data_IF_032985406676
#
_entry.id   IF_032985406676
#
_cell.length_a   1.000
_cell.length_b   1.000
_cell.length_c   1.000
_cell.angle_alpha   90.00
_cell.angle_beta   90.00
_cell.angle_gamma   90.00
#
_symmetry.space_group_name_H-M   'P 1'
#
loop_
_entity.id
_entity.type
_entity.pdbx_description
1 polymer ?
#
# COMPACT_ATOMS: atom_id res chain seq x y z
N UNK A 1 -3.60 6.84 3.38
CA UNK A 1 -5.39 7.36 3.71
C UNK A 1 -6.31 7.07 2.62
N UNK A 2 -6.90 5.92 2.72
CA UNK A 2 -7.94 5.65 1.72
C UNK A 2 -8.28 6.37 1.32
N UNK A 3 -8.94 7.93 1.13
CA UNK A 3 -10.16 8.92 0.84
C UNK A 3 -8.73 9.84 0.47
N UNK A 4 -7.41 9.70 0.24
CA UNK A 4 -6.64 10.95 -0.42
C UNK A 4 -6.66 11.11 -1.66
N UNK A 5 -6.64 12.02 -2.43
CA UNK A 5 -6.48 11.87 -3.87
C UNK A 5 -5.06 11.44 -4.55
N UNK A 6 -4.32 12.19 -3.84
CA UNK A 6 -2.83 12.21 -4.20
C UNK A 6 -2.38 10.31 -3.77
N UNK A 7 -2.91 9.87 -2.37
CA UNK A 7 -2.88 8.44 -2.46
C UNK A 7 -3.11 7.67 -3.80
N UNK A 8 -4.03 8.25 -3.89
CA UNK A 8 -4.89 7.33 -5.45
C UNK A 8 -3.97 7.25 -6.81
N UNK A 9 -3.69 8.68 -6.68
CA UNK A 9 -2.77 9.20 -7.98
C UNK A 9 -1.57 8.24 -7.66
N UNK A 10 -0.92 8.40 -6.69
CA UNK A 10 0.36 7.51 -6.08
C UNK A 10 0.36 5.83 -6.56
N UNK A 11 -1.28 5.92 -6.30
CA UNK A 11 -1.22 3.77 -6.46
C UNK A 11 -1.16 4.08 -7.88
N UNK A 12 -2.10 4.49 -8.81
CA UNK A 12 -1.88 4.33 -10.16
C UNK A 12 -0.21 4.21 -10.99
N UNK A 13 0.68 5.44 -10.06
CA UNK A 13 1.79 5.05 -10.40
C UNK A 13 2.47 3.90 -10.28
N UNK A 14 2.23 3.19 -8.68
CA UNK A 14 2.81 2.34 -8.05
C UNK A 14 2.08 0.73 -8.87
N UNK A 15 0.67 1.12 -9.36
CA UNK A 15 0.65 0.39 -10.21
C UNK A 15 1.65 -0.74 -11.49
N UNK A 16 2.10 0.48 -12.19
CA UNK A 16 2.96 0.93 -13.57
C UNK A 16 3.90 -0.06 -12.91
N UNK A 17 4.75 0.68 -11.70
CA UNK A 17 6.01 -0.19 -10.98
C UNK A 17 5.67 -1.62 -10.77
N UNK A 18 4.94 -2.00 -9.98
CA UNK A 18 4.43 -3.15 -9.81
C UNK A 18 4.47 -4.15 -10.48
N UNK A 19 3.33 -3.58 -11.82
CA UNK A 19 3.84 -4.29 -13.46
C UNK A 19 5.07 -4.84 -14.03
N UNK A 20 5.76 -3.99 -13.44
CA UNK A 20 7.30 -4.35 -13.93
C UNK A 20 8.43 -5.67 -12.73
N UNK A 21 8.29 -4.98 -11.78
CA UNK A 21 9.10 -5.61 -10.51
C UNK A 21 8.37 -6.64 -9.92
N UNK A 22 7.15 -6.97 -9.89
CA UNK A 22 6.57 -7.73 -9.05
C UNK A 22 7.22 -9.08 -8.42
N UNK A 23 7.94 -9.78 -9.57
CA UNK A 23 8.83 -10.99 -8.95
C UNK A 23 9.74 -10.84 -8.11
N UNK A 24 10.04 -9.62 -7.84
CA UNK A 24 11.20 -9.00 -6.79
C UNK A 24 11.02 -8.27 -5.56
N UNK A 25 9.80 -7.80 -5.84
CA UNK A 25 8.79 -6.71 -4.94
C UNK A 25 7.16 -6.91 -4.49
N UNK A 26 7.21 -6.66 -3.49
CA UNK A 26 5.80 -6.53 -3.02
C UNK A 26 5.35 -5.28 -2.17
N UNK A 27 4.08 -4.72 -2.52
CA UNK A 27 3.85 -3.55 -1.70
C UNK A 27 2.92 -3.49 -0.33
N UNK A 28 2.90 -2.55 0.22
CA UNK A 28 2.16 -2.75 1.59
C UNK A 28 1.92 -1.40 1.55
N UNK A 29 0.34 -1.35 1.97
CA UNK A 29 -0.26 0.21 2.57
C UNK A 29 0.08 0.74 4.37
N UNK A 30 0.46 1.62 4.58
CA UNK A 30 0.16 2.09 5.37
C UNK A 30 -0.93 3.15 5.68
N UNK A 31 -1.27 2.99 6.77
CA UNK A 31 -2.59 4.44 6.63
C UNK A 31 -1.86 5.38 7.83
N UNK A 32 -2.14 6.81 7.55
CA UNK A 32 -1.86 7.68 8.31
C UNK A 32 -3.48 8.16 9.37
N UNK A 33 -3.58 7.90 10.50
CA UNK A 33 -4.67 8.13 11.28
C UNK A 33 -4.03 8.57 12.69
N UNK A 34 -4.61 9.79 13.21
CA UNK A 34 -4.89 9.46 14.77
C UNK A 34 -5.28 8.45 15.81
N UNK A 35 -4.58 8.15 16.90
CA UNK A 35 -4.55 7.40 17.68
C UNK A 35 -5.73 7.81 18.78
N UNK A 36 -6.46 7.60 18.35
CA UNK A 36 -7.67 7.97 19.90
C UNK A 36 -7.84 6.67 21.14
N UNK A 37 -8.12 7.25 22.49
CA UNK A 37 -7.95 6.40 23.62
C UNK A 37 -9.00 5.54 23.77
N UNK A 38 -10.25 5.95 23.17
CA UNK A 38 -11.45 5.12 23.60
C UNK A 38 -12.21 4.63 21.77
N UNK A 39 -12.85 3.44 21.82
CA UNK A 39 -13.66 2.96 20.71
C UNK A 39 -14.94 3.73 21.06
N UNK A 40 -15.06 4.53 22.14
CA UNK A 40 -16.36 5.11 22.66
C UNK A 40 -16.49 6.60 21.87
N UNK A 41 -15.04 6.88 21.06
CA UNK A 41 -15.01 8.29 21.19
C UNK A 41 -14.65 7.84 19.47
N UNK A 42 -14.19 7.25 18.57
CA UNK A 42 -14.10 6.45 17.22
C UNK A 42 -14.43 4.81 17.21
N UNK A 43 -15.36 4.68 16.11
CA UNK A 43 -15.69 3.26 16.15
C UNK A 43 -14.59 3.10 15.71
N UNK A 44 -13.93 3.24 14.83
CA UNK A 44 -12.08 2.16 14.60
C UNK A 44 -11.27 2.48 15.82
N UNK A 45 -11.11 3.42 16.75
CA UNK A 45 -10.05 3.68 17.99
C UNK A 45 -8.97 4.35 17.27
N UNK A 46 -9.11 5.19 16.22
CA UNK A 46 -8.47 6.11 15.35
C UNK A 46 -9.55 7.17 14.77
N UNK A 47 -8.68 8.75 14.54
CA UNK A 47 -9.66 9.28 13.53
C UNK A 47 -9.11 9.81 12.35
N UNK A 48 -9.37 9.95 11.24
CA UNK A 48 -9.17 9.93 10.25
C UNK A 48 -9.18 11.66 9.78
N UNK A 49 -8.36 11.80 8.35
CA UNK A 49 -8.64 13.51 8.31
C UNK A 49 -10.20 13.53 7.17
N UNK A 50 -10.44 12.56 6.36
CA UNK A 50 -11.42 13.15 5.68
C UNK A 50 -12.65 12.13 6.12
N UNK A 51 -12.10 12.07 7.43
CA UNK A 51 -13.88 11.66 8.30
C UNK A 51 -14.26 9.76 8.13
N UNK A 52 -15.28 9.49 8.75
CA UNK A 52 -15.41 8.20 9.34
C UNK A 52 -15.30 7.62 8.35
N UNK A 53 -15.50 7.45 7.14
CA UNK A 53 -15.76 6.93 5.63
C UNK A 53 -14.28 6.41 5.38
N UNK A 54 -13.47 7.59 5.23
CA UNK A 54 -11.94 7.00 5.06
C UNK A 54 -11.28 5.98 6.13
N UNK A 55 -11.97 6.19 7.63
CA UNK A 55 -11.53 5.27 8.55
C UNK A 55 -12.16 3.76 8.23
N UNK A 56 -13.27 3.69 7.50
CA UNK A 56 -14.14 2.53 7.31
C UNK A 56 -13.23 1.97 5.80
N UNK A 57 -12.51 2.96 4.78
CA UNK A 57 -11.91 2.58 3.88
C UNK A 57 -10.48 2.07 4.25
N UNK A 58 -9.72 2.56 4.86
CA UNK A 58 -8.89 2.56 6.19
C UNK A 58 -8.55 0.90 6.84
N UNK A 59 -10.13 0.84 7.13
CA UNK A 59 -9.99 -0.53 7.50
C UNK A 59 -10.43 -1.65 7.19
N UNK A 60 -10.89 -1.20 5.90
CA UNK A 60 -11.32 -2.30 4.99
C UNK A 60 -9.69 -2.97 3.53
N UNK A 61 -9.22 -1.87 3.51
CA UNK A 61 -7.77 -2.23 2.91
C UNK A 61 -6.79 -2.96 3.50
N UNK A 62 -6.55 -2.29 5.16
CA UNK A 62 -6.00 -3.18 5.99
C UNK A 62 -6.28 -4.46 6.20
N UNK A 63 -8.00 -4.50 6.20
CA UNK A 63 -8.12 -6.13 6.54
C UNK A 63 -7.93 -7.08 5.28
N UNK A 64 -8.00 -6.68 4.30
CA UNK A 64 -8.15 -7.28 2.71
C UNK A 64 -6.26 -7.41 2.43
N UNK A 65 -5.03 -6.26 3.01
CA UNK A 65 -3.87 -6.97 3.11
C UNK A 65 -3.79 -8.43 3.74
N UNK A 66 -4.26 -7.79 5.54
CA UNK A 66 -3.66 -8.62 6.46
C UNK A 66 -4.11 -10.18 5.62
N UNK A 67 -5.39 -10.83 5.59
CA UNK A 67 -6.01 -11.99 5.10
C UNK A 67 -5.37 -12.45 3.94
N UNK A 68 -4.91 -11.59 3.11
CA UNK A 68 -4.29 -12.01 1.70
C UNK A 68 -3.11 -12.61 2.20
N UNK A 69 -2.10 -11.71 2.84
CA UNK A 69 -1.25 -12.48 3.26
C UNK A 69 -0.72 -13.91 4.00
N UNK A 70 -2.36 -14.05 5.11
CA UNK A 70 -2.03 -15.38 5.74
C UNK A 70 -2.90 -16.36 4.74
N UNK A 71 -3.19 -15.89 3.63
CA UNK A 71 -3.20 -17.05 2.49
C UNK A 71 -1.92 -17.77 2.40
N UNK A 72 -1.96 -19.12 2.37
CA UNK A 72 -1.17 -20.08 1.68
C UNK A 72 -1.00 -19.69 0.17
N UNK A 73 -0.25 -20.02 -0.44
CA UNK A 73 -0.06 -19.53 -1.72
C UNK A 73 -0.72 -20.77 -2.90
N UNK A 74 -1.20 -21.94 -1.70
CA UNK A 74 -2.03 -23.23 -2.10
C UNK A 74 -3.71 -22.85 -3.01
N UNK A 75 -4.06 -21.04 -3.22
CA UNK A 75 -4.85 -20.82 -4.83
C UNK A 75 -4.26 -20.92 -6.10
N UNK A 76 -2.83 -20.75 -5.89
CA UNK A 76 -2.04 -20.15 -7.55
C UNK A 76 -2.06 -18.36 -7.74
N UNK A 77 -2.61 -18.11 -6.61
CA UNK A 77 -3.11 -16.59 -6.13
C UNK A 77 -1.32 -16.13 -5.66
N UNK A 78 -0.69 -15.13 -6.03
CA UNK A 78 0.41 -14.39 -5.32
C UNK A 78 -0.71 -13.76 -4.43
N UNK A 79 -0.07 -14.01 -3.10
CA UNK A 79 -0.77 -13.16 -1.66
C UNK A 79 -1.03 -11.54 -1.88
N UNK A 80 -0.09 -11.23 -2.36
CA UNK A 80 0.19 -9.50 -2.77
C UNK A 80 -0.78 -8.75 -3.52
N UNK A 81 -0.97 -9.65 -4.67
CA UNK A 81 -1.17 -8.96 -5.43
C UNK A 81 -3.08 -8.96 -5.28
N UNK A 82 -3.83 -9.91 -4.71
CA UNK A 82 -4.72 -9.93 -4.56
C UNK A 82 -5.31 -8.72 -3.47
N UNK A 83 -4.57 -8.09 -2.51
CA UNK A 83 -5.22 -7.45 -1.87
C UNK A 83 -5.01 -5.99 -2.61
N UNK A 84 -3.56 -5.87 -3.14
CA UNK A 84 -3.27 -5.00 -4.53
C UNK A 84 -4.77 -4.67 -5.75
N UNK A 85 -5.11 -6.05 -5.89
CA UNK A 85 -6.48 -5.64 -6.98
C UNK A 85 -7.64 -5.65 -6.58
N UNK A 86 -7.76 -5.64 -4.84
CA UNK A 86 -8.65 -5.41 -4.09
C UNK A 86 -9.26 -3.12 -3.53
N UNK A 87 -7.86 -3.09 -3.51
CA UNK A 87 -7.04 -1.40 -3.66
C UNK A 87 -7.83 -1.17 -4.95
N UNK A 88 -7.13 -1.46 -5.95
CA UNK A 88 -7.36 -0.90 -7.23
C UNK A 88 -8.83 -1.25 -7.46
N UNK A 89 -9.80 -1.97 -7.44
CA UNK A 89 -11.15 -1.86 -7.81
C UNK A 89 -11.69 -1.26 -6.56
N UNK A 90 -11.50 -0.73 -5.63
CA UNK A 90 -11.90 0.40 -4.71
C UNK A 90 -11.76 1.78 -5.09
N UNK A 91 -10.76 2.53 -5.96
CA UNK A 91 -10.00 3.48 -7.02
C UNK A 91 -10.76 3.74 -8.01
N UNK A 92 -11.34 2.93 -8.37
CA UNK A 92 -12.53 2.99 -9.65
C UNK A 92 -13.56 3.76 -9.55
N UNK A 93 -14.13 3.36 -8.02
CA UNK A 93 -15.33 3.81 -7.57
C UNK A 93 -14.60 4.85 -6.46
N UNK A 94 -13.92 5.65 -6.57
CA UNK A 94 -13.26 6.47 -5.34
C UNK A 94 -14.35 7.01 -4.47
N UNK A 95 -15.55 7.57 -4.97
CA UNK A 95 -16.29 8.43 -4.09
C UNK A 95 -16.88 7.48 -2.59
N UNK A 96 -16.77 6.31 -3.33
CA UNK A 96 -17.41 5.05 -2.56
C UNK A 96 -16.82 4.05 -1.59
N UNK A 97 -15.51 4.42 -1.88
CA UNK A 97 -14.37 4.10 -0.58
C UNK A 97 -14.88 4.14 0.89
N UNK A 98 -14.97 2.83 1.52
CA UNK A 98 -15.23 3.06 2.81
C UNK A 98 -17.03 2.33 3.03
N UNK A 99 -17.61 2.68 1.62
CA UNK A 99 -19.31 1.82 1.89
C UNK A 99 -18.73 0.60 2.02
N UNK A 100 -19.56 -0.31 2.42
CA UNK A 100 -19.70 -2.07 2.34
C UNK A 100 -20.11 -2.44 1.34
N UNK A 101 -20.79 -1.82 0.53
CA UNK A 101 -21.57 -2.41 -0.72
C UNK A 101 -20.43 -2.42 -1.63
N UNK A 102 -19.31 -1.50 -1.88
CA UNK A 102 -18.12 -1.70 -2.90
C UNK A 102 -17.00 -1.96 -1.78
N UNK A 103 -17.09 -2.39 -0.90
CA UNK A 103 -15.88 -3.21 -0.44
C UNK A 103 -16.65 -4.98 -0.59
N UNK A 104 -17.53 -5.41 -0.09
CA UNK A 104 -17.91 -6.57 -0.85
C UNK A 104 -18.00 -6.82 -2.56
N UNK A 105 -18.40 -6.09 -2.86
CA UNK A 105 -18.19 -5.83 -4.74
C UNK A 105 -16.65 -6.10 -4.90
N UNK A 106 -15.83 -5.60 -4.28
CA UNK A 106 -14.03 -5.59 -4.69
C UNK A 106 -13.55 -6.63 -4.05
N UNK A 107 -13.67 -7.79 -3.33
CA UNK A 107 -13.54 -8.36 -2.15
C UNK A 107 -14.14 -9.27 -3.10
N UNK A 108 -14.89 -9.74 -3.71
CA UNK A 108 -15.18 -10.77 -4.76
C UNK A 108 -14.71 -10.52 -6.22
N UNK A 109 -14.64 -9.54 -6.94
CA UNK A 109 -13.30 -9.75 -7.96
C UNK A 109 -12.38 -9.15 -8.12
N UNK A 110 -11.31 -9.24 -6.46
CA UNK A 110 -10.18 -9.46 -6.38
C UNK A 110 -9.91 -10.82 -6.18
N UNK A 111 -10.83 -11.76 -6.01
CA UNK A 111 -10.77 -13.45 -6.05
C UNK A 111 -10.47 -13.73 -4.45
N UNK A 112 -11.09 -12.87 -3.37
CA UNK A 112 -11.40 -13.42 -2.04
C UNK A 112 -12.16 -14.61 -1.94
N UNK A 113 -12.37 -15.80 -1.57
CA UNK A 113 -13.58 -16.82 -1.32
C UNK A 113 -13.53 -17.37 -0.33
N UNK A 114 -14.08 -18.28 -0.03
CA UNK A 114 -15.35 -18.93 0.92
C UNK A 114 -14.16 -17.87 2.24
N UNK A 115 -13.49 -19.35 3.16
CA UNK A 115 -13.28 -18.74 4.34
C UNK A 115 -12.26 -17.41 4.25
N UNK A 116 -11.46 -17.22 3.36
CA UNK A 116 -10.62 -16.17 3.55
C UNK A 116 -11.79 -14.73 3.39
N UNK A 117 -12.58 -14.55 2.45
CA UNK A 117 -13.85 -13.82 2.20
C UNK A 117 -14.22 -13.82 3.47
N UNK A 118 -14.96 -14.81 4.26
CA UNK A 118 -15.22 -14.25 5.77
C UNK A 118 -14.19 -13.97 6.37
N UNK A 119 -13.23 -14.26 7.03
CA UNK A 119 -12.91 -13.68 7.66
C UNK A 119 -12.16 -11.90 7.63
N UNK A 120 -12.08 -11.86 6.12
CA UNK A 120 -11.92 -10.65 6.15
C UNK A 120 -13.26 -9.61 6.24
N UNK A 121 -14.11 -9.98 5.60
CA UNK A 121 -15.24 -9.30 6.12
C UNK A 121 -15.58 -8.98 7.29
N UNK A 122 -15.49 -10.10 8.13
CA UNK A 122 -15.82 -9.89 9.67
C UNK A 122 -14.59 -9.53 10.23
N UNK A 123 -13.20 -8.90 10.13
CA UNK A 123 -12.03 -8.32 10.18
C UNK A 123 -12.63 -6.85 10.47
N UNK A 124 -12.85 -6.24 9.38
CA UNK A 124 -13.34 -4.39 9.25
C UNK A 124 -14.86 -4.12 9.82
N UNK A 125 -15.39 -5.40 10.21
CA UNK A 125 -16.54 -5.01 10.72
C UNK A 125 -16.66 -5.30 12.15
N UNK A 126 -15.46 -5.63 12.58
CA UNK A 126 -15.24 -6.49 13.82
C UNK A 126 -14.08 -5.68 15.14
N UNK A 127 -14.02 -5.90 16.21
CA UNK A 127 -13.15 -5.50 17.29
C UNK A 127 -11.58 -5.40 16.99
N UNK A 128 -11.70 -6.69 15.58
CA UNK A 128 -10.04 -6.91 15.29
C UNK A 128 -9.40 -5.63 14.60
N UNK A 129 -10.59 -5.05 13.53
CA UNK A 129 -9.46 -4.19 12.75
C UNK A 129 -8.76 -2.76 13.82
N UNK A 130 -9.73 -2.84 15.21
CA UNK A 130 -9.06 -1.52 16.24
C UNK A 130 -7.30 -1.74 15.90
N UNK A 131 -7.14 -2.83 16.73
CA UNK A 131 -5.64 -3.13 16.90
C UNK A 131 -4.63 -2.79 15.44
N UNK A 132 -5.22 -3.36 14.10
CA UNK A 132 -4.54 -3.18 12.82
C UNK A 132 -4.53 -1.95 12.37
N UNK A 133 -5.60 -0.81 13.04
CA UNK A 133 -5.77 0.41 12.44
C UNK A 133 -4.79 0.84 13.23
N UNK A 134 -4.22 0.84 14.56
CA UNK A 134 -4.03 1.51 15.58
C UNK A 134 -2.19 0.93 15.43
N UNK A 135 -1.98 0.23 14.81
CA UNK A 135 -0.63 -0.29 14.57
C UNK A 135 -0.16 0.59 13.55
N UNK A 136 -0.91 0.73 12.08
CA UNK A 136 -0.83 1.24 11.19
C UNK A 136 -0.46 3.02 11.33
N UNK A 137 -1.61 3.25 12.19
CA UNK A 137 -1.03 4.89 12.38
C UNK A 137 0.42 4.81 12.74
N UNK A 138 0.76 3.89 14.11
CA UNK A 138 2.11 4.27 14.66
C UNK A 138 3.01 3.99 14.21
N UNK A 139 3.13 3.52 12.87
CA UNK A 139 3.85 2.77 12.17
C UNK A 139 4.64 3.72 11.23
N UNK A 140 2.97 4.34 10.66
CA UNK A 140 3.56 5.57 10.00
C UNK A 140 4.12 7.02 10.62
N UNK A 141 3.81 7.03 12.06
CA UNK A 141 4.51 8.08 12.81
C UNK A 141 5.87 7.58 12.87
N UNK A 142 6.12 6.38 13.09
CA UNK A 142 7.35 5.62 13.25
C UNK A 142 8.20 6.10 11.91
N UNK A 143 7.56 6.27 11.14
CA UNK A 143 8.36 6.67 9.57
C UNK A 143 8.18 7.87 9.22
N UNK A 144 7.68 8.98 10.06
CA UNK A 144 7.76 10.05 9.45
C UNK A 144 7.16 10.44 8.48
N UNK A 145 5.87 9.04 8.42
CA UNK A 145 5.12 9.72 7.35
C UNK A 145 3.78 10.48 7.32
N UNK A 146 3.43 11.85 7.23
CA UNK A 146 2.49 12.69 8.06
C UNK A 146 2.05 13.11 6.49
N UNK A 147 1.96 13.06 5.30
CA UNK A 147 1.53 12.97 4.31
C UNK A 147 1.32 12.11 3.09
N UNK A 148 -0.05 12.19 2.45
CA UNK A 148 -0.36 10.92 1.88
C UNK A 148 -0.28 11.56 0.70
N UNK A 149 0.07 10.75 -0.71
CA UNK A 149 1.34 9.63 -0.44
C UNK A 149 2.47 9.87 -0.36
N UNK A 150 3.03 8.89 1.03
CA UNK A 150 4.61 9.25 0.49
C UNK A 150 4.80 7.37 0.87
N UNK A 151 6.00 7.53 -0.23
CA UNK A 151 6.61 6.16 -0.71
C UNK A 151 7.93 5.52 -0.40
N UNK A 152 7.91 4.68 0.49
CA UNK A 152 9.40 4.07 1.09
C UNK A 152 9.49 3.06 0.44
N UNK A 153 11.54 2.89 -0.19
CA UNK A 153 11.46 1.22 -0.87
C UNK A 153 12.45 0.66 0.84
N UNK A 154 12.09 -0.56 0.43
CA UNK A 154 12.81 -0.92 1.84
C UNK A 154 13.05 -0.56 2.83
N UNK A 155 12.04 0.63 3.57
CA UNK A 155 12.52 1.25 4.53
C UNK A 155 12.64 2.40 4.67
N UNK A 156 13.49 3.04 3.34
CA UNK A 156 14.23 4.19 2.84
C UNK A 156 13.19 5.13 2.64
N UNK A 157 13.27 6.00 2.75
CA UNK A 157 12.04 7.60 2.19
C UNK A 157 12.80 7.57 0.77
N UNK A 158 11.65 7.18 -0.30
CA UNK A 158 11.79 7.80 -1.41
C UNK A 158 11.50 8.78 -2.16
N UNK A 159 9.86 9.28 -1.89
CA UNK A 159 9.33 10.13 -2.40
C UNK A 159 7.72 10.40 -1.89
N UNK A 160 7.58 11.89 -1.81
CA UNK A 160 6.51 12.13 -1.10
C UNK A 160 5.18 13.04 -2.81
N UNK A 161 3.98 12.21 -2.49
CA UNK A 161 3.16 13.49 -3.52
C UNK A 161 2.13 13.94 -2.68
N UNK A 162 1.68 15.19 -3.26
CA UNK A 162 0.72 16.31 -2.43
C UNK A 162 0.68 17.27 -3.06
N UNK A 163 -0.66 17.90 -3.20
CA UNK A 163 -1.37 18.94 -4.05
C UNK A 163 -1.23 18.45 -5.74
N UNK A 164 -0.68 17.26 -5.77
CA UNK A 164 -1.17 17.01 -7.34
C UNK A 164 0.34 16.97 -7.75
N UNK A 165 1.53 17.17 -6.86
CA UNK A 165 2.79 17.10 -7.52
C UNK A 165 3.83 15.79 -7.15
N UNK A 166 4.39 15.44 -7.01
CA UNK A 166 5.46 14.78 -6.99
C UNK A 166 6.86 15.63 -6.07
N UNK A 167 7.06 15.39 -4.69
CA UNK A 167 7.76 16.21 -3.91
C UNK A 167 9.32 15.44 -3.42
N UNK A 168 10.34 15.69 -3.52
CA UNK A 168 11.17 14.95 -2.60
C UNK A 168 11.86 14.14 -3.14
N UNK A 169 11.77 13.28 -4.10
CA UNK A 169 12.54 11.88 -4.80
C UNK A 169 13.37 12.20 -5.53
N UNK A 170 14.39 11.67 -4.34
CA UNK A 170 15.95 11.34 -4.91
C UNK A 170 15.87 10.58 -6.23
N UNK A 171 16.47 10.36 -7.21
CA UNK A 171 16.44 9.34 -8.16
C UNK A 171 14.98 9.89 -8.98
N UNK A 172 14.29 10.61 -9.16
CA UNK A 172 13.40 11.09 -9.92
C UNK A 172 11.91 10.20 -9.54
N UNK A 173 10.92 10.74 -10.47
CA UNK A 173 9.59 10.72 -9.96
C UNK A 173 9.06 9.93 -11.03
N UNK A 174 9.52 9.64 -11.85
CA UNK A 174 8.86 8.94 -12.85
C UNK A 174 8.97 7.41 -12.95
N UNK A 175 7.56 6.30 -13.71
CA UNK A 175 7.51 4.75 -13.26
C UNK A 175 8.85 4.67 -13.29
N UNK A 176 9.87 4.42 -14.36
CA UNK A 176 11.10 3.79 -14.25
C UNK A 176 12.25 4.39 -13.42
N UNK A 177 12.10 5.55 -12.87
CA UNK A 177 12.87 5.89 -11.69
C UNK A 177 12.60 4.83 -10.57
N UNK A 178 11.26 5.37 -10.03
CA UNK A 178 11.14 3.74 -9.00
C UNK A 178 11.46 2.16 -9.10
N UNK A 179 10.99 2.10 -10.14
CA UNK A 179 11.70 0.48 -10.88
C UNK A 179 13.45 0.65 -10.89
N UNK A 180 13.99 1.43 -10.74
CA UNK A 180 15.55 1.42 -10.81
C UNK A 180 15.55 1.62 -9.39
N UNK A 181 15.19 2.18 -8.47
CA UNK A 181 15.24 2.54 -7.07
C UNK A 181 15.04 1.14 -6.85
N UNK A 182 13.74 -0.01 -6.86
CA UNK A 182 13.65 -1.40 -6.60
C UNK A 182 15.08 -2.22 -7.05
N UNK A 183 15.18 -2.30 -7.70
CA UNK A 183 16.22 -3.06 -8.73
C UNK A 183 17.57 -2.69 -8.20
N UNK A 184 18.15 -1.63 -7.79
CA UNK A 184 19.33 -0.93 -7.26
C UNK A 184 19.39 -1.75 -5.74
N UNK A 185 18.00 -1.35 -5.03
CA UNK A 185 17.63 -1.95 -3.34
C UNK A 185 17.93 -3.30 -3.56
N UNK A 186 17.44 -4.05 -4.67
CA UNK A 186 16.94 -5.75 -4.72
C UNK A 186 19.19 -6.20 -5.35
N UNK A 187 19.69 -5.20 -5.97
CA UNK A 187 21.20 -5.67 -6.15
C UNK A 187 21.86 -5.16 -4.51
N UNK A 188 21.90 -4.43 -4.06
CA UNK A 188 22.28 -3.98 -2.56
C UNK A 188 22.44 -5.38 -1.94
N UNK A 189 20.71 -6.04 -1.38
CA UNK A 189 20.52 -7.14 -0.40
C UNK A 189 21.05 -7.86 -1.35
N UNK A 190 20.87 -8.56 -2.72
CA UNK A 190 21.21 -9.90 -2.84
C UNK A 190 22.78 -10.14 -3.20
N UNK A 191 23.74 -8.73 -4.00
CA UNK A 191 24.76 -8.60 -4.18
C UNK A 191 24.76 -8.77 -5.94
N UNK A 192 23.42 -8.96 -6.44
CA UNK A 192 23.18 -9.08 -7.83
C UNK A 192 22.53 -8.52 -8.55
N UNK A 193 22.78 -7.86 -9.76
CA UNK A 193 21.20 -7.33 -10.16
C UNK A 193 20.32 -8.06 -11.13
N UNK A 194 19.21 -7.84 -10.75
CA UNK A 194 18.13 -8.64 -11.15
C UNK A 194 17.67 -8.26 -12.88
N UNK A 195 18.44 -9.11 -13.75
CA UNK A 195 18.28 -8.29 -15.37
C UNK A 195 17.39 -9.16 -15.81
N UNK A 196 16.86 -10.39 -15.42
CA UNK A 196 15.26 -10.99 -16.06
C UNK A 196 14.02 -10.10 -15.57
N UNK A 197 14.51 -8.59 -14.83
CA UNK A 197 13.59 -8.25 -14.17
C UNK A 197 13.50 -6.47 -14.18
N UNK A 198 14.85 -6.16 -14.59
CA UNK A 198 15.39 -5.01 -14.50
C UNK A 198 16.05 -4.73 -16.16
N UNK A 199 16.16 -5.39 -16.59
CA UNK A 199 17.41 -5.52 -17.83
C UNK A 199 18.62 -5.22 -17.54
N UNK A 200 19.30 -4.89 -18.55
CA UNK A 200 21.24 -5.01 -18.66
C UNK A 200 21.34 -4.04 -17.33
N UNK A 201 22.25 -4.20 -16.59
CA UNK A 201 22.83 -3.37 -15.93
C UNK A 201 23.26 -2.38 -15.82
N UNK A 202 22.61 -1.02 -15.42
CA UNK A 202 22.97 0.37 -15.65
C UNK A 202 24.64 0.38 -15.82
N UNK A 203 25.24 1.42 -16.28
CA UNK A 203 26.67 1.14 -15.99
C UNK A 203 26.85 2.09 -14.51
N UNK A 204 28.06 1.69 -13.68
CA UNK A 204 28.08 2.49 -12.69
C UNK A 204 28.52 4.18 -13.46
N UNK A 205 27.97 5.26 -12.36
CA UNK A 205 28.18 6.51 -12.73
C UNK A 205 29.82 6.63 -12.92
N UNK A 206 30.59 7.41 -13.52
CA UNK A 206 31.72 7.31 -13.26
C UNK A 206 32.15 7.45 -12.19
N UNK A 207 33.24 7.14 -11.34
CA UNK A 207 33.63 7.84 -10.17
C UNK A 207 34.04 9.21 -9.99
N UNK A 208 33.23 10.25 -9.25
CA UNK A 208 33.63 11.45 -8.87
C UNK A 208 34.75 11.45 -8.14
N UNK A 209 35.72 11.47 -8.48
CA UNK A 209 37.28 11.90 -7.92
C UNK A 209 36.65 12.86 -6.89
N UNK A 210 37.08 12.16 -5.75
CA UNK A 210 36.66 12.88 -4.04
C UNK A 210 37.28 14.12 -4.25
#
# INVERSE_FOLDING_TARGET
MSRCPDARAAEAVMDQVLAKVHPIANIRLIYISEVVNSTKEARYGVTCKHGDQECAGDAQQLCAQYWSRQAPAEAGLDPWTRAWDFIKCQNREYEDVGKFALADKCLDESGFTGKRANLTKTCWSGPDVVPLLRNSAREAVRRRASVSATVFVNGEYRCTRDDGQWLDCPGGSEVDDFVYTVCDTYRHWGRQWPEAVCGPEPNPPPETDS
#
